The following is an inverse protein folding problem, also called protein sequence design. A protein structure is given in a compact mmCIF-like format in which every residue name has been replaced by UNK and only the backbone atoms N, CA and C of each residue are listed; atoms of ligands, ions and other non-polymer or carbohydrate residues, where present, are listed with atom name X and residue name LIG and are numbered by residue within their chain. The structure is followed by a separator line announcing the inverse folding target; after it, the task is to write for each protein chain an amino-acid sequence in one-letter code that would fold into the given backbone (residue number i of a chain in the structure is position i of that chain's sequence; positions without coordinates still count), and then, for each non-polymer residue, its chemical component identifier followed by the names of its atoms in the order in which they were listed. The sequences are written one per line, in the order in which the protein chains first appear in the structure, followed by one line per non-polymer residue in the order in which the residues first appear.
data_IF_480246677650
#
_entry.id   IF_480246677650
#
_cell.length_a   1.000
_cell.length_b   1.000
_cell.length_c   1.000
_cell.angle_alpha   90.00
_cell.angle_beta   90.00
_cell.angle_gamma   90.00
#
_symmetry.space_group_name_H-M   'P 1'
#
loop_
_entity.id
_entity.type
_entity.pdbx_description
1 polymer ?
#
# COMPACT_ATOMS: atom_id res chain seq x y z
N UNK A 1 -19.95 0.71 13.48
CA UNK A 1 -19.23 1.16 12.88
C UNK A 1 -19.70 0.49 11.47
N UNK A 2 -20.34 1.16 10.62
CA UNK A 2 -20.84 0.30 9.18
C UNK A 2 -19.99 -0.29 8.99
N UNK A 3 -20.29 -1.41 8.18
CA UNK A 3 -19.71 -2.57 7.98
C UNK A 3 -18.73 -2.44 6.82
N UNK A 4 -19.18 -1.96 5.90
CA UNK A 4 -18.38 -1.23 4.79
C UNK A 4 -17.05 -0.89 5.10
N UNK A 5 -16.97 0.04 6.21
CA UNK A 5 -15.97 0.82 6.62
C UNK A 5 -15.21 -0.49 7.64
N UNK A 6 -15.42 -0.98 8.74
CA UNK A 6 -14.77 -2.24 8.79
C UNK A 6 -14.33 -3.20 7.94
N UNK A 7 -14.66 -3.36 7.20
CA UNK A 7 -14.48 -4.51 5.82
C UNK A 7 -12.89 -3.26 5.15
N UNK A 8 -13.29 -2.47 5.10
CA UNK A 8 -12.20 -1.81 3.82
C UNK A 8 -11.03 -1.27 5.21
N UNK A 9 -10.90 -1.51 6.22
CA UNK A 9 -10.24 -1.63 7.54
C UNK A 9 -9.29 -2.86 6.84
N UNK A 10 -10.41 -3.64 7.07
CA UNK A 10 -9.20 -5.08 7.49
C UNK A 10 -8.62 -4.94 6.16
N UNK A 11 -9.25 -4.62 5.09
CA UNK A 11 -8.54 -5.41 3.48
C UNK A 11 -7.10 -4.03 3.47
N UNK A 12 -7.43 -3.13 4.51
CA UNK A 12 -5.87 -2.20 4.28
C UNK A 12 -4.72 -2.61 5.23
N UNK A 13 -5.05 -3.28 6.56
CA UNK A 13 -4.50 -3.84 7.68
C UNK A 13 -3.81 -5.19 6.34
N UNK A 14 -4.56 -6.12 5.94
CA UNK A 14 -4.49 -7.18 5.28
C UNK A 14 -3.54 -7.11 4.33
N UNK A 15 -3.74 -5.74 3.08
CA UNK A 15 -2.98 -5.35 2.19
C UNK A 15 -1.33 -5.02 2.54
N UNK A 16 -1.75 -4.06 3.95
CA UNK A 16 -0.18 -3.36 4.01
C UNK A 16 0.70 -3.88 4.44
N UNK A 17 0.47 -5.36 5.03
CA UNK A 17 0.83 -6.29 6.20
C UNK A 17 1.72 -7.36 5.21
N UNK A 18 0.74 -7.78 3.82
CA UNK A 18 1.32 -8.39 2.94
C UNK A 18 2.46 -7.36 2.21
N UNK A 19 2.32 -6.64 1.84
CA UNK A 19 3.09 -5.59 0.84
C UNK A 19 4.28 -5.39 2.08
N UNK A 20 3.87 -4.87 2.94
CA UNK A 20 5.42 -5.18 3.62
C UNK A 20 6.31 -6.04 4.03
N UNK A 21 5.38 -7.57 4.22
CA UNK A 21 5.93 -8.36 4.10
C UNK A 21 6.89 -9.59 3.30
N UNK A 22 6.29 -9.73 1.93
CA UNK A 22 6.50 -9.24 0.88
C UNK A 22 7.96 -8.96 -0.11
N UNK A 23 7.06 -7.62 0.84
CA UNK A 23 8.99 -6.69 0.27
C UNK A 23 10.08 -6.65 0.87
N UNK A 24 9.71 -7.13 2.42
CA UNK A 24 10.91 -7.44 3.10
C UNK A 24 11.62 -8.74 2.99
N UNK A 25 10.99 -9.98 2.70
CA UNK A 25 11.38 -10.85 2.03
C UNK A 25 11.99 -11.18 1.09
N UNK A 26 11.39 -10.30 0.04
CA UNK A 26 12.59 -9.76 -1.30
C UNK A 26 13.41 -8.79 -1.17
N UNK A 27 13.51 -7.86 -0.16
CA UNK A 27 15.00 -7.06 -0.26
C UNK A 27 15.86 -7.97 0.93
N UNK A 28 15.87 -9.43 1.78
CA UNK A 28 16.14 -9.69 2.29
C UNK A 28 17.10 -11.21 1.77
N UNK A 29 15.57 -11.19 0.64
CA UNK A 29 16.53 -12.84 -0.22
C UNK A 29 16.89 -12.64 -1.44
N UNK A 30 16.69 -11.49 -1.72
CA UNK A 30 17.26 -11.37 -3.39
C UNK A 30 17.80 -9.98 -4.12
N UNK A 31 18.16 -9.53 -4.96
CA UNK A 31 18.31 -8.12 -5.49
C UNK A 31 17.19 -7.49 -6.15
N UNK A 32 16.18 -7.47 -5.44
CA UNK A 32 14.94 -6.75 -5.66
C UNK A 32 15.36 -5.12 -5.52
N UNK A 33 15.52 -4.61 -6.52
CA UNK A 33 15.43 -3.61 -7.23
C UNK A 33 13.59 -2.88 -6.81
N UNK A 34 14.06 -2.05 -5.48
CA UNK A 34 12.36 -0.93 -5.79
C UNK A 34 12.01 -0.38 -7.13
N UNK A 35 11.00 -0.79 -7.77
CA UNK A 35 10.69 -0.43 -9.28
C UNK A 35 9.97 1.17 -9.08
N UNK A 36 9.65 1.21 -7.77
CA UNK A 36 8.73 2.83 -7.76
C UNK A 36 9.97 3.83 -7.25
N UNK A 37 10.02 4.86 -8.45
CA UNK A 37 11.32 5.98 -7.98
C UNK A 37 11.17 6.87 -6.77
N UNK A 38 9.63 7.04 -6.47
CA UNK A 38 9.18 7.10 -5.22
C UNK A 38 8.98 6.88 -3.51
N UNK A 39 8.75 5.22 -4.18
CA UNK A 39 9.15 4.32 -3.05
C UNK A 39 10.27 3.85 -2.60
N UNK A 40 11.04 3.74 -3.66
CA UNK A 40 13.25 3.92 -3.23
C UNK A 40 13.39 5.39 -2.38
N UNK A 41 13.02 6.34 -2.78
CA UNK A 41 13.27 7.83 -2.21
C UNK A 41 12.50 7.89 -0.58
N UNK A 42 11.34 7.33 -0.80
CA UNK A 42 10.69 7.32 1.19
C UNK A 42 11.95 6.42 1.44
N UNK A 43 12.00 5.16 1.21
CA UNK A 43 12.93 3.77 1.87
C UNK A 43 14.03 4.20 1.88
N UNK A 44 15.20 4.72 1.35
CA UNK A 44 16.25 4.99 1.07
C UNK A 44 16.55 6.52 2.26
N UNK A 45 15.17 7.05 2.32
CA UNK A 45 15.80 8.51 3.19
C UNK A 45 14.83 8.15 4.24
N UNK A 46 13.92 7.32 4.93
CA UNK A 46 13.09 6.80 6.26
C UNK A 46 13.69 5.39 6.79
N UNK A 47 14.28 4.57 5.90
CA UNK A 47 14.40 3.31 6.12
C UNK A 47 13.14 2.63 5.71
N UNK A 48 13.20 1.61 5.59
CA UNK A 48 11.94 0.45 4.74
C UNK A 48 10.88 0.22 5.40
N UNK A 49 10.30 0.29 6.57
CA UNK A 49 9.49 0.21 7.08
C UNK A 49 8.76 1.70 7.24
N UNK A 50 9.56 2.54 7.54
CA UNK A 50 9.02 4.04 7.81
C UNK A 50 8.55 4.49 6.27
N UNK A 51 9.63 4.11 5.16
CA UNK A 51 8.95 4.73 4.07
C UNK A 51 7.84 3.97 2.96
N UNK A 52 8.22 2.88 3.47
CA UNK A 52 6.75 1.43 3.18
C UNK A 52 5.36 2.57 3.79
N UNK A 53 5.34 2.91 5.30
CA UNK A 53 4.56 2.94 6.09
C UNK A 53 3.75 4.76 4.89
N UNK A 54 4.95 5.87 4.70
CA UNK A 54 5.06 6.94 3.79
C UNK A 54 4.40 6.82 2.85
N UNK A 55 4.55 5.65 2.16
CA UNK A 55 3.82 5.79 0.56
C UNK A 55 2.30 5.24 0.57
N UNK A 56 1.92 4.75 2.07
CA UNK A 56 0.56 4.37 1.86
C UNK A 56 -0.14 5.55 2.63
N UNK A 57 -0.06 6.33 3.14
CA UNK A 57 -0.42 7.34 3.50
C UNK A 57 0.02 8.46 3.04
N UNK A 58 0.70 8.65 1.26
CA UNK A 58 0.63 9.36 0.44
C UNK A 58 -0.57 8.88 -0.25
N UNK A 59 -0.32 7.20 -0.99
CA UNK A 59 -1.22 6.96 -1.56
C UNK A 59 -2.88 7.15 -0.69
N UNK A 60 -3.17 7.23 0.76
CA UNK A 60 -4.25 7.38 0.92
C UNK A 60 -4.97 9.16 0.90
N UNK A 61 -3.65 9.91 0.89
CA UNK A 61 -4.15 11.33 0.53
C UNK A 61 -4.36 11.91 -0.94
N UNK A 62 -3.47 10.90 -1.76
CA UNK A 62 -3.92 10.98 -3.18
C UNK A 62 -5.60 10.26 -3.67
N UNK A 63 -5.61 9.52 -2.78
CA UNK A 63 -7.23 8.93 -3.02
C UNK A 63 -8.05 10.01 -2.48
N UNK A 64 -8.42 10.39 -1.15
CA UNK A 64 -8.68 11.05 -0.31
C UNK A 64 -8.98 12.34 -0.64
N UNK A 65 -8.24 13.24 -0.62
CA UNK A 65 -8.30 14.13 -0.98
C UNK A 65 -8.84 15.13 -2.27
N UNK A 66 -8.92 14.44 -3.35
CA UNK A 66 -10.05 14.56 -4.54
C UNK A 66 -11.93 14.28 -4.01
N UNK A 67 -11.62 13.32 -3.36
CA UNK A 67 -12.77 12.75 -3.16
C UNK A 67 -13.55 14.05 -1.93
N UNK A 68 -12.58 14.16 -1.34
CA UNK A 68 -13.07 15.11 0.04
C UNK A 68 -13.12 16.66 -0.76
N UNK A 69 -12.93 16.94 -1.61
CA UNK A 69 -12.59 18.28 -2.35
C UNK A 69 -14.18 18.14 -3.24
N UNK A 70 -14.73 16.96 -3.53
CA UNK A 70 -15.64 16.83 -4.59
C UNK A 70 -16.96 17.05 -3.37
N UNK A 71 -16.96 17.03 -1.99
CA UNK A 71 -17.92 17.24 -1.44
C UNK A 71 -18.00 15.67 -0.47
N UNK A 72 -17.27 14.44 -0.71
CA UNK A 72 -17.39 13.41 0.01
C UNK A 72 -17.86 13.21 1.20
N UNK A 73 -18.47 12.33 1.98
CA UNK A 73 -18.55 12.48 2.93
C UNK A 73 -17.99 11.94 3.64
N UNK A 74 -17.17 12.36 5.15
CA UNK A 74 -16.33 11.91 5.81
C UNK A 74 -15.68 10.32 5.86
N UNK A 75 -17.22 9.62 5.86
CA UNK A 75 -17.30 8.16 6.02
C UNK A 75 -16.99 7.27 4.73
N UNK A 76 -17.43 8.18 3.56
CA UNK A 76 -17.00 7.79 2.21
C UNK A 76 -15.53 7.64 1.96
N UNK A 77 -15.12 9.24 1.88
CA UNK A 77 -13.86 9.28 2.07
C UNK A 77 -13.07 8.36 3.01
N UNK A 78 -12.91 7.89 4.38
CA UNK A 78 -12.26 6.71 4.61
C UNK A 78 -12.65 6.03 3.74
N UNK A 79 -13.44 5.29 4.01
CA UNK A 79 -13.75 3.74 3.06
C UNK A 79 -12.83 4.19 2.13
N UNK A 80 -12.83 4.87 0.64
CA UNK A 80 -12.21 5.14 -0.20
C UNK A 80 -10.48 4.74 0.11
N UNK A 81 -10.18 5.81 1.15
CA UNK A 81 -8.76 5.24 1.13
C UNK A 81 -8.87 4.42 1.64
N UNK A 82 -9.40 3.30 2.85
CA UNK A 82 -8.88 2.46 3.16
C UNK A 82 -8.79 1.29 2.32
N UNK A 83 -10.24 1.29 1.22
CA UNK A 83 -10.27 0.07 0.74
C UNK A 83 -9.02 0.48 -0.72
N UNK A 84 -9.29 1.52 -1.32
CA UNK A 84 -8.37 2.00 -2.03
C UNK A 84 -6.61 1.36 -1.89
N UNK A 85 -6.11 2.29 -1.08
CA UNK A 85 -4.77 1.53 -0.25
C UNK A 85 -4.67 0.51 -0.53
N UNK A 86 -5.83 -0.45 0.73
CA UNK A 86 -5.72 -1.81 0.63
C UNK A 86 -5.26 -2.77 -0.51
N UNK A 87 -6.13 -2.09 -1.59
CA UNK A 87 -6.26 -2.80 -2.95
C UNK A 87 -5.07 -2.93 -3.37
N UNK A 88 -4.25 -1.86 -3.61
CA UNK A 88 -2.83 -1.12 -4.26
C UNK A 88 -1.89 -1.92 -3.66
N UNK A 89 -2.23 -2.24 -2.23
CA UNK A 89 -1.06 -2.86 -1.33
C UNK A 89 -1.41 -4.21 -1.78
N UNK A 90 -2.54 -5.19 -2.16
CA UNK A 90 -2.57 -6.26 -1.99
C UNK A 90 -1.93 -6.43 -3.60
N UNK A 91 -1.84 -5.64 -4.66
CA UNK A 91 -1.80 -6.16 -5.79
C UNK A 91 -0.01 -6.04 -6.00
N UNK A 92 0.45 -5.05 -5.53
CA UNK A 92 2.22 -5.02 -5.27
C UNK A 92 2.61 -6.47 -4.74
N UNK A 93 2.24 -6.16 -3.53
CA UNK A 93 2.09 -7.83 -2.69
C UNK A 93 1.84 -9.24 -3.83
N UNK A 94 1.17 -9.09 -4.78
CA UNK A 94 0.74 -10.68 -5.27
C UNK A 94 2.14 -10.30 -6.55
N UNK A 95 2.57 -8.97 -6.94
CA UNK A 95 3.42 -8.76 -7.75
C UNK A 95 5.10 -9.54 -6.88
N UNK A 96 5.09 -9.03 -6.06
CA UNK A 96 6.19 -9.43 -4.90
C UNK A 96 6.71 -10.85 -5.18
N UNK A 97 5.25 -11.40 -4.69
CA UNK A 97 5.26 -12.61 -5.08
C UNK A 97 5.35 -13.84 -6.23
N UNK A 98 5.18 -13.28 -6.99
CA UNK A 98 5.58 -13.74 -8.56
C UNK A 98 6.68 -13.55 -8.90
N UNK A 99 7.24 -12.26 -8.27
CA UNK A 99 8.81 -11.89 -8.98
C UNK A 99 9.69 -13.08 -7.64
N UNK A 100 9.03 -13.58 -6.39
CA UNK A 100 9.93 -14.20 -5.57
C UNK A 100 9.75 -15.75 -6.06
N UNK A 101 8.30 -16.47 -7.13
CA UNK A 101 8.71 -17.19 -7.93
C UNK A 101 9.35 -17.30 -8.88
N UNK A 102 9.76 -16.46 -9.74
CA UNK A 102 10.72 -16.58 -10.51
C UNK A 102 9.87 -15.88 -11.55
N UNK A 103 8.39 -16.01 -11.43
CA UNK A 103 7.12 -15.61 -12.74
C UNK A 103 7.10 -14.78 -13.25
N UNK A 104 7.33 -13.66 -12.98
CA UNK A 104 7.44 -12.51 -13.14
C UNK A 104 8.81 -11.48 -13.27
N UNK A 105 9.00 -10.69 -14.13
CA UNK A 105 10.25 -10.16 -15.05
C UNK A 105 10.55 -9.14 -13.98
#
# INVERSE_FOLDING_TARGET
MPARLVLAVCLLLVGATADVGTTYVALSGSEYVEGSPVGSLFIDRFGLLRGMFLTKVAGMALIGIPVAVAGGTRRFVATLMCAGVGVLSLAVAARNLLFLAGLWP
#
